data_IF_791537438377
#
_entry.id   IF_791537438377
#
_cell.length_a   1.000
_cell.length_b   1.000
_cell.length_c   1.000
_cell.angle_alpha   90.00
_cell.angle_beta   90.00
_cell.angle_gamma   90.00
#
_symmetry.space_group_name_H-M   'P 1'
#
loop_
_entity.id
_entity.type
_entity.pdbx_description
1 polymer ?
#
# COMPACT_ATOMS: atom_id res chain seq x y z
N UNK A 1 8.47 -10.87 4.39
CA UNK A 1 8.45 -9.90 6.08
C UNK A 1 7.97 -8.50 5.57
N UNK A 2 6.59 -8.02 6.32
CA UNK A 2 6.86 -6.82 6.02
C UNK A 2 7.54 -6.24 7.56
N UNK A 3 8.63 -5.47 8.29
CA UNK A 3 8.82 -4.92 9.26
C UNK A 3 8.15 -3.88 10.03
N UNK A 4 7.32 -3.20 9.17
CA UNK A 4 5.95 -2.72 9.98
C UNK A 4 4.97 -2.90 9.34
N UNK A 5 4.35 -4.18 10.06
CA UNK A 5 2.97 -4.82 9.63
C UNK A 5 2.13 -4.73 11.09
N UNK A 6 3.29 -4.74 12.08
CA UNK A 6 2.73 -5.06 13.31
C UNK A 6 2.35 -3.25 13.68
N UNK A 7 3.04 -1.92 13.11
CA UNK A 7 2.31 -0.56 13.73
C UNK A 7 2.09 0.37 12.20
N UNK A 8 1.73 -0.60 11.21
CA UNK A 8 0.73 -0.08 10.44
C UNK A 8 -0.47 -1.32 10.04
N UNK A 9 -1.38 0.09 9.77
CA UNK A 9 -3.10 -1.05 9.95
C UNK A 9 -3.06 -0.90 8.06
N UNK A 10 -3.85 -1.70 7.26
CA UNK A 10 -4.40 -1.24 6.28
C UNK A 10 -5.58 -0.94 6.12
N UNK A 11 -6.22 0.21 4.97
CA UNK A 11 -7.57 1.10 4.86
C UNK A 11 -8.07 -0.02 5.06
N UNK A 12 -8.26 -1.06 4.58
CA UNK A 12 -9.25 -2.11 4.32
C UNK A 12 -9.78 -2.55 5.74
N UNK A 13 -8.86 -2.96 6.90
CA UNK A 13 -8.81 -3.36 8.12
C UNK A 13 -9.42 -2.25 9.00
N UNK A 14 -8.82 -0.81 8.81
CA UNK A 14 -9.45 0.06 9.42
C UNK A 14 -10.96 0.19 9.66
N UNK A 15 -10.99 0.39 8.09
CA UNK A 15 -12.74 0.55 7.50
C UNK A 15 -13.41 -0.61 7.51
N UNK A 16 -12.85 -1.87 7.86
CA UNK A 16 -13.61 -2.71 8.09
C UNK A 16 -14.28 -3.12 9.29
N UNK A 17 -13.78 -2.65 10.17
CA UNK A 17 -13.52 -2.64 11.59
C UNK A 17 -14.14 -0.97 12.47
N UNK A 18 -14.81 -0.26 11.16
CA UNK A 18 -14.63 0.67 11.71
C UNK A 18 -15.80 1.50 13.11
N UNK A 19 -17.10 0.58 13.23
CA UNK A 19 -18.34 -0.23 14.29
C UNK A 19 -16.91 -0.56 15.52
N UNK A 20 -16.37 -1.44 14.99
CA UNK A 20 -15.65 -1.81 16.44
C UNK A 20 -14.75 -1.23 16.99
N UNK A 21 -14.14 -0.10 15.95
CA UNK A 21 -12.98 0.53 16.86
C UNK A 21 -14.03 1.95 17.42
N UNK A 22 -15.29 2.16 16.95
CA UNK A 22 -15.95 3.29 17.46
C UNK A 22 -15.60 4.71 16.59
N UNK A 23 -14.84 4.29 15.67
CA UNK A 23 -15.17 5.83 14.65
C UNK A 23 -15.44 6.69 14.30
N UNK A 24 -15.62 7.92 14.56
CA UNK A 24 -16.27 8.95 14.41
C UNK A 24 -16.82 9.34 13.68
N UNK A 25 -17.62 9.96 12.95
CA UNK A 25 -18.25 10.27 11.38
C UNK A 25 -16.97 11.40 11.14
N UNK A 26 -16.42 12.31 12.19
CA UNK A 26 -15.63 13.33 11.39
C UNK A 26 -14.28 11.89 10.81
N UNK A 27 -13.91 10.59 11.40
CA UNK A 27 -12.76 10.47 11.48
C UNK A 27 -13.00 9.10 9.90
N UNK A 28 -14.43 8.82 10.04
CA UNK A 28 -14.48 8.20 8.42
C UNK A 28 -14.43 8.74 7.43
N UNK A 29 -14.97 9.93 7.50
CA UNK A 29 -15.12 10.96 6.27
C UNK A 29 -13.49 11.24 5.80
N UNK A 30 -12.55 11.91 6.50
CA UNK A 30 -11.34 12.40 6.65
C UNK A 30 -11.02 11.06 5.77
N UNK A 31 -10.98 9.99 6.72
CA UNK A 31 -10.31 8.56 6.07
C UNK A 31 -10.52 8.04 4.57
N UNK A 32 -12.22 8.38 4.28
CA UNK A 32 -12.58 8.18 2.89
C UNK A 32 -12.11 8.94 1.96
N UNK A 33 -11.93 10.50 2.53
CA UNK A 33 -10.90 11.66 1.57
C UNK A 33 -9.98 11.30 0.76
N UNK A 34 -8.82 10.81 1.99
CA UNK A 34 -7.73 10.34 1.87
C UNK A 34 -7.46 9.32 0.92
N UNK A 35 -8.35 8.32 1.18
CA UNK A 35 -8.37 7.28 0.68
C UNK A 35 -8.66 7.03 -1.30
N UNK A 36 -9.60 7.50 -1.24
CA UNK A 36 -9.99 8.48 -2.68
C UNK A 36 -9.23 8.42 -3.44
N UNK A 37 -8.42 9.92 -2.62
CA UNK A 37 -7.37 11.08 -3.40
C UNK A 37 -6.36 9.67 -3.62
N UNK A 38 -5.85 9.20 -2.59
CA UNK A 38 -4.84 8.32 -3.15
C UNK A 38 -5.15 7.22 -4.28
N UNK A 39 -6.53 6.39 -3.95
CA UNK A 39 -6.91 5.68 -5.47
C UNK A 39 -6.80 6.33 -6.64
N UNK A 40 -7.26 7.48 -6.56
CA UNK A 40 -6.77 7.95 -7.94
C UNK A 40 -6.04 8.54 -8.45
N UNK A 41 -4.85 8.93 -7.56
CA UNK A 41 -3.25 9.18 -7.70
C UNK A 41 -2.24 7.95 -8.11
N UNK A 42 -3.13 6.66 -7.53
CA UNK A 42 -2.61 5.09 -7.65
C UNK A 42 -2.69 4.66 -9.08
N UNK A 43 -3.78 5.03 -9.52
CA UNK A 43 -4.31 4.75 -11.04
C UNK A 43 -3.24 5.22 -11.87
N UNK A 44 -3.42 6.90 -11.84
CA UNK A 44 -2.59 7.51 -12.70
C UNK A 44 -1.13 6.91 -12.15
N UNK A 45 -0.62 6.51 -11.67
CA UNK A 45 0.90 6.08 -11.63
C UNK A 45 0.66 4.58 -12.38
N UNK A 46 -0.14 3.81 -12.06
CA UNK A 46 -0.22 2.48 -12.50
C UNK A 46 0.06 2.79 -14.40
N UNK A 47 -0.91 3.72 -14.74
CA UNK A 47 -0.69 3.93 -16.07
C UNK A 47 1.04 4.20 -16.45
N UNK A 48 1.22 5.25 -15.87
CA UNK A 48 2.89 5.81 -15.52
C UNK A 48 3.06 4.79 -15.94
N UNK A 49 3.58 3.51 -15.07
CA UNK A 49 3.94 1.96 -14.69
C UNK A 49 4.20 1.84 -16.02
N UNK A 50 2.92 1.48 -16.46
CA UNK A 50 2.63 0.43 -17.74
C UNK A 50 3.69 1.34 -18.89
N UNK A 51 3.23 2.45 -18.98
CA UNK A 51 3.94 3.11 -20.01
C UNK A 51 5.58 3.41 -20.21
N UNK A 52 6.14 3.28 -18.92
CA UNK A 52 7.86 3.09 -18.71
C UNK A 52 7.77 1.42 -18.72
N UNK A 53 7.25 0.57 -18.72
CA UNK A 53 7.19 -0.85 -18.53
C UNK A 53 7.62 -1.04 -20.27
N UNK A 54 6.73 -0.72 -21.07
CA UNK A 54 6.54 -1.02 -22.57
C UNK A 54 7.95 -0.63 -23.27
N UNK A 55 8.97 0.38 -23.39
CA UNK A 55 10.11 0.62 -23.86
C UNK A 55 11.23 -0.20 -23.33
N UNK A 56 11.15 -0.71 -21.87
CA UNK A 56 12.38 -1.34 -21.75
C UNK A 56 12.05 -3.30 -22.17
N UNK A 57 10.43 -3.37 -22.28
CA UNK A 57 10.14 -5.02 -22.72
C UNK A 57 10.49 -5.22 -24.32
N UNK A 58 10.57 -3.80 -24.98
CA UNK A 58 10.79 -3.81 -25.92
C UNK A 58 12.09 -4.38 -26.28
N UNK A 59 12.95 -3.18 -25.73
CA UNK A 59 14.33 -3.26 -25.76
C UNK A 59 15.01 -4.42 -25.27
N UNK A 60 14.22 -5.29 -24.10
CA UNK A 60 15.13 -6.56 -23.64
C UNK A 60 14.26 -7.89 -24.62
N UNK A 61 13.74 -7.45 -25.52
CA UNK A 61 13.59 -8.52 -26.14
C UNK A 61 14.73 -8.81 -27.47
N UNK A 62 15.45 -8.05 -27.92
CA UNK A 62 16.56 -7.72 -28.82
C UNK A 62 17.37 -9.35 -28.06
N UNK A 63 18.46 -9.54 -29.03
CA UNK A 63 19.15 -10.60 -28.49
C UNK A 63 20.55 -10.40 -27.98
N UNK A 64 21.08 -8.79 -28.12
CA UNK A 64 22.03 -8.20 -27.81
C UNK A 64 21.48 -6.31 -27.36
N UNK A 65 21.78 -6.39 -25.94
CA UNK A 65 20.82 -5.48 -25.09
C UNK A 65 22.07 -4.38 -24.78
N UNK A 66 21.65 -2.87 -25.44
CA UNK A 66 22.69 -1.71 -24.87
C UNK A 66 22.23 -1.43 -23.80
N UNK A 67 22.83 -2.07 -22.38
CA UNK A 67 22.91 -1.63 -21.01
C UNK A 67 22.32 -0.70 -20.58
N UNK A 68 23.04 0.87 -21.55
CA UNK A 68 22.86 2.03 -20.65
C UNK A 68 21.66 2.12 -21.36
N UNK A 69 21.07 2.06 -22.21
CA UNK A 69 19.73 2.09 -22.75
C UNK A 69 18.46 1.57 -21.86
N UNK A 70 18.74 0.23 -21.28
CA UNK A 70 18.07 -0.58 -20.19
C UNK A 70 18.07 0.02 -19.35
N UNK A 71 18.93 0.68 -19.13
CA UNK A 71 19.87 1.03 -17.47
C UNK A 71 18.34 2.15 -17.02
N UNK A 72 18.91 3.05 -18.16
CA UNK A 72 17.94 4.35 -18.38
C UNK A 72 16.43 4.54 -18.41
N UNK A 73 15.75 3.10 -19.24
CA UNK A 73 14.69 2.76 -19.18
C UNK A 73 13.87 2.17 -17.87
N UNK A 74 14.37 1.23 -16.99
CA UNK A 74 14.25 0.54 -15.70
C UNK A 74 14.60 1.71 -14.91
N UNK A 75 15.32 2.84 -14.62
CA UNK A 75 15.15 4.38 -13.82
C UNK A 75 13.91 4.62 -13.88
N UNK A 76 13.02 4.81 -14.99
CA UNK A 76 11.98 5.32 -15.03
C UNK A 76 10.99 4.09 -14.42
N UNK A 77 10.81 3.24 -14.77
CA UNK A 77 10.22 2.36 -13.44
C UNK A 77 9.93 2.26 -12.38
N UNK A 78 11.53 2.56 -12.30
CA UNK A 78 11.89 2.37 -10.49
C UNK A 78 11.30 3.76 -9.85
N UNK A 79 11.21 4.92 -10.57
CA UNK A 79 10.91 6.10 -10.22
C UNK A 79 9.51 6.18 -9.71
N UNK A 80 8.85 5.20 -10.96
CA UNK A 80 7.05 5.10 -10.75
C UNK A 80 6.86 3.97 -9.52
N UNK A 81 7.60 3.52 -9.77
CA UNK A 81 7.43 2.29 -8.47
C UNK A 81 7.72 3.15 -6.84
N UNK A 82 8.20 4.04 -6.67
CA UNK A 82 9.11 4.64 -5.89
C UNK A 82 7.81 5.50 -5.06
N UNK A 83 7.51 6.18 -6.46
CA UNK A 83 6.35 7.36 -6.09
C UNK A 83 5.20 6.16 -5.62
N UNK A 84 4.62 4.88 -6.29
CA UNK A 84 3.74 4.03 -5.95
C UNK A 84 3.72 3.87 -4.29
N UNK A 85 4.87 3.05 -4.22
CA UNK A 85 5.49 3.13 -2.50
C UNK A 85 4.91 4.49 -1.55
N UNK A 86 6.31 5.09 -2.33
CA UNK A 86 5.87 6.46 -0.95
C UNK A 86 4.02 6.91 -0.69
N UNK A 87 3.13 6.93 -1.63
CA UNK A 87 1.97 7.34 -1.93
C UNK A 87 1.26 6.94 -0.84
N UNK A 88 1.50 5.41 -1.07
CA UNK A 88 0.47 4.27 -0.14
C UNK A 88 1.09 3.95 1.50
N UNK A 89 2.51 4.16 1.78
CA UNK A 89 3.04 4.27 2.83
C UNK A 89 2.50 5.43 4.02
N UNK A 90 2.63 6.95 2.79
CA UNK A 90 2.08 8.36 3.03
C UNK A 90 0.67 8.16 3.72
N UNK A 91 -0.58 7.82 2.64
CA UNK A 91 -2.18 7.29 3.60
C UNK A 91 -2.18 6.70 4.53
N UNK A 92 -0.87 5.58 4.89
CA UNK A 92 -1.22 4.58 5.98
C UNK A 92 -0.59 5.56 7.22
N UNK A 93 0.18 6.28 7.21
CA UNK A 93 0.82 7.32 8.28
C UNK A 93 -0.53 8.36 8.36
N UNK A 94 -0.98 8.43 7.31
CA UNK A 94 -2.33 9.51 7.40
C UNK A 94 -3.19 8.71 8.62
N UNK A 95 -3.73 7.75 7.90
CA UNK A 95 -5.30 7.02 8.91
C UNK A 95 -4.66 6.48 9.83
N UNK A 96 -3.16 6.35 10.44
CA UNK A 96 -2.37 6.08 11.69
C UNK A 96 -2.93 7.09 12.54
N UNK A 97 -2.53 8.32 12.28
CA UNK A 97 -2.41 9.55 12.73
C UNK A 97 -4.01 9.84 13.23
N UNK A 98 -4.92 9.65 12.70
CA UNK A 98 -6.25 9.77 12.68
C UNK A 98 -6.65 8.88 13.85
N UNK A 99 -6.22 7.90 14.31
CA UNK A 99 -6.56 6.62 15.15
C UNK A 99 -5.92 7.26 16.70
N UNK A 100 -6.87 7.53 18.08
CA UNK A 100 -6.64 7.17 19.11
C UNK A 100 -5.49 6.14 19.26
N UNK A 101 -4.68 6.00 20.21
CA UNK A 101 -4.29 5.00 20.77
C UNK A 101 -5.00 3.87 21.02
N UNK A 102 -5.91 3.90 21.66
CA UNK A 102 -7.23 3.30 22.57
C UNK A 102 -7.31 2.23 20.73
N UNK A 103 -7.42 3.17 19.86
CA UNK A 103 -8.00 2.24 18.29
C UNK A 103 -7.05 1.76 17.96
N UNK A 104 -5.74 2.44 17.99
CA UNK A 104 -4.83 1.66 17.73
C UNK A 104 -4.69 -0.05 18.55
N UNK A 105 -4.68 0.27 19.81
CA UNK A 105 -4.89 -1.08 20.21
C UNK A 105 -5.11 -2.27 19.66
N UNK A 106 -6.59 -1.61 19.48
CA UNK A 106 -7.54 -2.50 19.83
C UNK A 106 -7.47 -3.19 17.63
N UNK A 107 -7.15 -2.09 16.86
CA UNK A 107 -6.04 -3.08 15.66
C UNK A 107 -5.46 -4.08 15.59
N UNK A 108 -4.30 -3.46 17.05
CA UNK A 108 -2.84 -4.69 17.24
C UNK A 108 -3.71 -6.17 17.34
N UNK A 109 -4.80 -5.83 18.42
CA UNK A 109 -5.61 -6.95 19.41
C UNK A 109 -5.85 -7.77 18.07
N UNK A 110 -6.67 -7.28 17.31
CA UNK A 110 -7.34 -8.47 15.79
C UNK A 110 -6.50 -8.69 15.37
N UNK A 111 -5.49 -7.99 14.95
CA UNK A 111 -4.57 -8.50 13.76
C UNK A 111 -3.90 -9.76 15.07
N UNK A 112 -3.89 -9.37 16.07
CA UNK A 112 -2.81 -10.68 17.01
C UNK A 112 -4.00 -11.68 17.44
N UNK A 113 -5.36 -11.64 17.02
CA UNK A 113 -6.82 -12.14 17.64
C UNK A 113 -6.30 -13.62 17.10
N UNK A 114 -7.49 -14.78 17.92
CA UNK A 114 -7.45 -15.92 17.42
C UNK A 114 -7.20 -16.42 16.06
N UNK A 115 -6.31 -17.47 15.47
CA UNK A 115 -6.21 -17.66 14.38
C UNK A 115 -7.55 -18.23 13.96
N UNK A 116 -7.90 -18.39 12.72
CA UNK A 116 -9.12 -18.92 12.13
C UNK A 116 -9.74 -20.06 11.79
N UNK A 117 -10.29 -20.57 12.34
CA UNK A 117 -10.39 -22.61 12.10
C UNK A 117 -10.25 -23.00 10.94
N UNK A 118 -9.23 -24.51 10.65
CA UNK A 118 -9.02 -24.97 9.45
C UNK A 118 -8.10 -23.83 8.75
N UNK A 119 -7.54 -23.02 8.99
CA UNK A 119 -6.02 -21.99 8.00
C UNK A 119 -4.83 -22.71 9.06
N UNK A 120 -3.47 -22.78 8.16
CA UNK A 120 -2.49 -23.67 8.59
C UNK A 120 -1.54 -21.84 9.67
N UNK A 121 -1.12 -22.06 10.58
CA UNK A 121 -0.95 -21.11 11.38
C UNK A 121 0.76 -20.51 10.95
N UNK A 122 1.21 -19.33 10.67
CA UNK A 122 2.79 -19.22 10.46
C UNK A 122 3.65 -19.68 11.01
N UNK A 123 4.51 -20.37 11.01
CA UNK A 123 5.39 -21.15 12.01
C UNK A 123 4.93 -22.53 12.05
N UNK A 124 4.06 -23.59 12.10
CA UNK A 124 3.62 -24.71 11.76
C UNK A 124 3.94 -25.30 11.05
#
# INVERSE_FOLDING_TARGET
MDPLGDVMFPPDMIMGHARELGLTDEQKTFMRGEIQKTTTRFLELQWQLQDAMEPLHQTMKSNSVDEQQALAQLDKVLDTERQIKRLHFSLGIRLKNQLTPEQQGRLRGMRMGPWPEGQPRPGE
#
